data_IF_749135827641
#
_entry.id   IF_749135827641
#
_cell.length_a   1.000
_cell.length_b   1.000
_cell.length_c   1.000
_cell.angle_alpha   90.00
_cell.angle_beta   90.00
_cell.angle_gamma   90.00
#
_symmetry.space_group_name_H-M   'P 1'
#
loop_
_entity.id
_entity.type
_entity.pdbx_description
1 polymer ?
#
# COMPACT_ATOMS: atom_id res chain seq x y z
N UNK A 1 6.27 33.12 12.11
CA UNK A 1 5.00 32.63 12.40
C UNK A 1 4.39 32.66 10.73
N UNK A 2 4.30 31.81 9.94
CA UNK A 2 3.24 31.69 8.42
C UNK A 2 2.25 30.56 8.96
N UNK A 3 1.10 31.34 9.39
CA UNK A 3 -0.13 29.70 9.44
C UNK A 3 -0.16 29.13 7.96
N UNK A 4 0.48 27.67 8.09
CA UNK A 4 0.35 27.02 7.15
C UNK A 4 -1.12 26.84 6.71
N UNK A 5 -2.17 27.91 5.76
CA UNK A 5 -3.30 27.69 5.57
C UNK A 5 -3.67 25.88 4.48
N UNK A 6 -3.69 25.65 5.94
CA UNK A 6 -4.42 23.77 5.72
C UNK A 6 -5.92 24.41 4.96
N UNK A 7 -5.90 24.03 3.52
CA UNK A 7 -6.95 23.68 2.72
C UNK A 7 -7.79 22.85 3.09
N UNK A 8 -8.78 22.67 4.23
CA UNK A 8 -10.21 21.75 4.43
C UNK A 8 -11.42 21.83 3.33
N UNK A 9 -11.08 20.89 2.82
CA UNK A 9 -12.29 21.10 2.03
C UNK A 9 -13.16 19.29 2.11
N UNK A 10 -14.62 20.24 2.50
CA UNK A 10 -15.66 19.22 2.75
C UNK A 10 -16.20 18.89 1.19
N UNK A 11 -15.83 17.60 0.72
CA UNK A 11 -16.44 17.42 -1.27
C UNK A 11 -18.07 17.07 -0.55
N UNK A 12 -18.84 17.98 -0.81
CA UNK A 12 -20.18 17.98 -0.58
C UNK A 12 -21.19 17.22 -1.05
N UNK A 13 -22.40 16.31 -0.43
CA UNK A 13 -22.90 14.78 -1.25
C UNK A 13 -23.45 15.10 -2.87
N UNK A 14 -23.61 13.76 -3.39
CA UNK A 14 -24.11 13.93 -4.48
C UNK A 14 -25.03 15.09 -4.99
N UNK A 15 -24.76 15.54 -5.92
CA UNK A 15 -25.96 16.56 -6.88
C UNK A 15 -25.03 18.13 -6.31
N UNK A 16 -24.14 18.55 -5.73
CA UNK A 16 -23.24 19.85 -5.36
C UNK A 16 -21.88 19.69 -6.02
N UNK A 17 -21.58 21.30 -6.75
CA UNK A 17 -20.33 21.46 -7.47
C UNK A 17 -19.42 22.19 -6.12
N UNK A 18 -18.66 22.33 -6.22
CA UNK A 18 -17.85 22.66 -4.78
C UNK A 18 -16.50 23.63 -5.79
N UNK A 19 -16.60 24.66 -6.18
CA UNK A 19 -14.54 24.80 -6.68
C UNK A 19 -14.37 26.03 -5.29
N UNK A 20 -13.10 25.44 -4.78
CA UNK A 20 -12.34 26.50 -3.48
C UNK A 20 -10.73 26.70 -4.13
N UNK A 21 -10.40 27.81 -3.67
CA UNK A 21 -9.16 28.01 -4.35
C UNK A 21 -8.61 28.96 -2.95
N UNK A 22 -7.80 28.02 -2.59
CA UNK A 22 -7.04 28.89 -1.30
C UNK A 22 -5.86 29.50 -1.82
N UNK A 23 -4.79 30.81 -1.23
CA UNK A 23 -3.62 31.72 -1.85
C UNK A 23 -2.53 30.81 -2.03
N UNK A 24 -2.70 29.32 -1.90
CA UNK A 24 -1.33 28.27 -1.85
C UNK A 24 -1.75 26.97 -2.25
N UNK A 25 -3.06 26.88 -1.66
CA UNK A 25 -2.58 25.09 -1.49
C UNK A 25 -3.39 23.97 -3.02
N UNK A 26 -4.62 24.43 -3.47
CA UNK A 26 -5.11 23.95 -4.53
C UNK A 26 -6.12 24.09 -5.42
N UNK A 27 -6.83 23.73 -6.66
CA UNK A 27 -7.93 24.12 -6.98
C UNK A 27 -8.87 22.61 -6.90
N UNK A 28 -10.19 22.93 -6.29
CA UNK A 28 -10.48 21.50 -6.31
C UNK A 28 -12.13 21.52 -6.97
N UNK A 29 -12.58 20.54 -8.19
CA UNK A 29 -13.84 20.50 -8.99
C UNK A 29 -14.26 19.48 -8.37
N UNK A 30 -15.73 19.32 -8.27
CA UNK A 30 -16.32 18.15 -8.05
C UNK A 30 -17.30 18.15 -9.55
N UNK A 31 -17.45 17.05 -9.77
CA UNK A 31 -18.19 16.48 -11.45
C UNK A 31 -19.07 15.18 -11.24
N UNK A 32 -20.10 15.01 -11.18
CA UNK A 32 -20.76 13.50 -11.33
C UNK A 32 -20.59 13.01 -12.43
N UNK A 33 -20.32 12.34 -12.37
CA UNK A 33 -20.88 10.93 -13.87
C UNK A 33 -20.95 9.61 -13.17
N UNK A 34 -22.86 9.35 -13.29
CA UNK A 34 -23.36 7.95 -12.84
C UNK A 34 -23.66 8.46 -11.37
N UNK A 35 -23.42 7.33 -10.27
CA UNK A 35 -23.29 7.11 -9.61
C UNK A 35 -22.04 7.50 -8.41
N UNK A 36 -20.93 8.15 -8.93
CA UNK A 36 -19.91 7.87 -8.86
C UNK A 36 -19.59 9.46 -8.98
N UNK A 37 -18.98 10.28 -7.36
CA UNK A 37 -18.42 11.62 -7.23
C UNK A 37 -17.09 11.90 -7.93
N UNK A 38 -16.80 12.57 -8.76
CA UNK A 38 -15.52 12.81 -9.18
C UNK A 38 -15.01 14.31 -8.66
N UNK A 39 -13.64 14.07 -7.86
CA UNK A 39 -13.20 15.00 -7.41
C UNK A 39 -11.74 15.22 -8.03
N UNK A 40 -11.43 16.40 -9.01
CA UNK A 40 -9.90 16.70 -8.97
C UNK A 40 -9.46 18.10 -8.62
N UNK A 41 -8.44 17.76 -8.23
CA UNK A 41 -7.27 19.02 -7.44
C UNK A 41 -6.56 19.41 -8.31
N UNK A 42 -5.99 20.51 -8.47
CA UNK A 42 -4.97 20.90 -8.99
C UNK A 42 -4.16 21.72 -8.85
N UNK A 43 -2.94 22.27 -8.90
CA UNK A 43 -1.88 22.90 -7.99
C UNK A 43 -2.68 24.35 -8.65
N UNK A 44 -2.53 25.18 -7.28
CA UNK A 44 -3.26 26.63 -7.61
C UNK A 44 -2.02 27.63 -7.78
N UNK A 45 -0.76 27.45 -7.94
CA UNK A 45 0.79 28.27 -8.38
C UNK A 45 1.92 26.87 -7.93
N UNK A 46 2.33 26.59 -9.05
CA UNK A 46 3.37 26.17 -9.30
C UNK A 46 3.05 25.14 -9.81
N UNK A 47 3.89 23.68 -9.74
CA UNK A 47 3.62 22.73 -10.03
C UNK A 47 3.31 21.57 -9.36
N UNK A 48 3.03 21.73 -8.05
CA UNK A 48 2.86 21.13 -6.95
C UNK A 48 1.21 21.44 -6.16
N UNK A 49 0.78 20.25 -4.83
CA UNK A 49 -0.63 20.35 -4.81
C UNK A 49 -0.14 20.33 -3.36
N UNK A 50 -0.14 21.31 -2.41
CA UNK A 50 0.23 21.53 -1.12
C UNK A 50 -0.92 21.74 -0.34
N UNK A 51 -0.58 20.47 1.10
CA UNK A 51 -1.62 20.70 2.44
C UNK A 51 -3.05 20.70 2.75
N UNK A 52 -3.31 20.23 1.78
CA UNK A 52 -4.88 19.56 1.13
C UNK A 52 -5.60 18.46 2.42
N UNK A 53 -6.33 19.24 2.98
CA UNK A 53 -7.38 17.97 3.62
C UNK A 53 -8.49 17.57 2.97
N UNK A 54 -8.49 16.39 2.61
CA UNK A 54 -10.41 16.45 1.77
C UNK A 54 -10.77 15.06 2.18
N UNK A 55 -12.12 15.79 2.68
CA UNK A 55 -12.80 14.46 3.40
C UNK A 55 -13.97 14.14 1.79
N UNK A 56 -14.39 12.78 1.86
CA UNK A 56 -15.40 12.73 1.17
C UNK A 56 -16.77 12.80 1.86
N UNK A 57 -17.98 12.68 0.87
CA UNK A 57 -18.98 12.77 1.55
C UNK A 57 -19.73 11.12 2.84
N UNK A 58 -20.44 11.37 3.49
CA UNK A 58 -20.79 10.31 4.81
C UNK A 58 -21.08 8.84 3.77
N UNK A 59 -21.40 8.76 2.15
CA UNK A 59 -21.74 7.71 1.54
C UNK A 59 -21.64 7.91 -0.22
N UNK A 60 -21.67 6.90 -0.75
CA UNK A 60 -21.82 6.90 -2.35
C UNK A 60 -20.18 6.57 -2.54
N UNK A 61 -19.57 6.15 -3.88
CA UNK A 61 -18.82 5.70 -4.72
C UNK A 61 -18.01 7.47 -4.82
N UNK A 62 -16.80 6.99 -4.58
CA UNK A 62 -15.83 8.18 -5.09
C UNK A 62 -14.21 8.16 -5.68
N UNK A 63 -14.44 9.46 -6.89
CA UNK A 63 -12.88 9.19 -7.63
C UNK A 63 -12.60 10.16 -7.33
N UNK A 64 -11.50 10.14 -6.88
CA UNK A 64 -10.65 11.65 -6.22
C UNK A 64 -8.65 11.14 -6.83
N UNK A 65 -8.64 12.32 -7.65
CA UNK A 65 -7.40 12.53 -8.64
C UNK A 65 -6.85 14.17 -8.46
N UNK A 66 -5.25 14.04 -7.42
CA UNK A 66 -4.63 14.72 -7.16
C UNK A 66 -3.43 15.09 -9.19
N UNK A 67 -4.18 16.03 -9.45
CA UNK A 67 -3.67 16.37 -10.52
C UNK A 67 -2.09 16.80 -10.58
N UNK A 68 -0.62 16.73 -10.15
CA UNK A 68 0.93 17.13 -9.94
C UNK A 68 1.08 16.50 -8.75
N UNK A 69 2.38 17.06 -8.49
CA UNK A 69 3.25 16.47 -7.14
C UNK A 69 2.43 17.01 -6.28
N UNK A 70 2.60 16.04 -5.18
CA UNK A 70 0.98 16.08 -3.77
C UNK A 70 2.19 16.20 -2.84
N UNK A 71 2.32 17.31 -1.72
CA UNK A 71 2.90 16.88 -0.22
C UNK A 71 1.90 17.49 0.41
N UNK A 72 1.96 17.18 1.86
CA UNK A 72 0.97 17.17 3.16
C UNK A 72 -0.17 16.99 2.67
N UNK A 73 -0.62 15.94 1.91
CA UNK A 73 -2.23 15.77 1.80
C UNK A 73 -2.73 14.83 3.04
N UNK A 74 -3.92 15.46 3.38
CA UNK A 74 -4.72 14.17 4.06
C UNK A 74 -6.14 14.21 3.25
N UNK A 75 -6.32 12.40 3.14
CA UNK A 75 -7.42 12.17 2.14
C UNK A 75 -8.60 11.34 3.12
N UNK A 76 -9.28 11.50 3.32
CA UNK A 76 -10.32 10.91 4.09
C UNK A 76 -11.83 10.25 3.17
N UNK A 77 -11.85 8.99 2.63
CA UNK A 77 -13.07 8.44 1.79
C UNK A 77 -14.25 8.12 2.84
N UNK A 78 -14.75 7.10 2.34
CA UNK A 78 -16.47 7.01 3.26
C UNK A 78 -16.13 5.51 2.95
N UNK A 79 -17.47 4.53 4.04
CA UNK A 79 -17.31 3.06 3.47
C UNK A 79 -17.97 2.66 2.64
N UNK A 80 -18.06 3.17 1.36
CA UNK A 80 -18.17 2.90 -0.09
C UNK A 80 -16.70 2.87 -1.23
N UNK A 81 -17.07 2.22 -1.75
CA UNK A 81 -16.10 2.21 -3.17
C UNK A 81 -15.21 3.60 -3.53
N UNK A 82 -13.99 3.59 -2.73
CA UNK A 82 -13.35 4.65 -3.17
C UNK A 82 -12.04 4.85 -4.22
N UNK A 83 -11.64 5.42 -4.98
CA UNK A 83 -10.66 5.06 -6.04
C UNK A 83 -9.43 6.52 -5.89
N UNK A 84 -8.53 6.77 -5.71
CA UNK A 84 -7.52 7.43 -5.34
C UNK A 84 -6.21 7.54 -6.09
N UNK A 85 -6.04 8.75 -6.51
CA UNK A 85 -5.13 8.76 -8.06
C UNK A 85 -4.15 10.32 -7.60
N UNK A 86 -2.94 9.87 -7.58
CA UNK A 86 -1.58 10.87 -7.80
C UNK A 86 -1.16 11.07 -9.00
N UNK A 87 -1.26 11.93 -9.26
CA UNK A 87 -0.60 11.52 -10.81
C UNK A 87 1.32 12.09 -10.99
N UNK A 88 1.31 12.71 -9.86
CA UNK A 88 3.09 13.11 -9.71
C UNK A 88 3.37 12.37 -8.35
N UNK A 89 4.02 12.96 -7.91
CA UNK A 89 5.18 12.43 -6.86
C UNK A 89 4.34 12.85 -5.86
N UNK A 90 4.27 11.71 -4.59
CA UNK A 90 3.59 12.16 -3.54
C UNK A 90 4.57 11.79 -2.19
N UNK A 91 4.39 12.90 -1.43
CA UNK A 91 4.98 12.85 -0.33
C UNK A 91 4.45 13.23 1.27
N UNK A 92 4.72 12.90 2.35
CA UNK A 92 3.41 13.15 3.57
C UNK A 92 2.35 12.46 3.13
N UNK A 93 1.76 11.78 2.77
CA UNK A 93 0.39 11.76 2.40
C UNK A 93 -0.23 10.96 3.72
N UNK A 94 -1.42 11.70 4.28
CA UNK A 94 -2.05 10.41 5.61
C UNK A 94 -3.60 10.47 4.24
N UNK A 95 -3.37 8.45 3.99
CA UNK A 95 -4.44 8.14 3.24
C UNK A 95 -5.55 7.05 3.81
N UNK A 96 -6.47 7.99 4.20
CA UNK A 96 -7.69 6.54 4.69
C UNK A 96 -8.95 6.46 3.91
N UNK A 97 -9.06 5.64 2.99
CA UNK A 97 -9.85 5.14 1.81
C UNK A 97 -10.89 4.70 2.40
N UNK A 98 -11.18 3.73 3.35
CA UNK A 98 -12.31 3.89 4.89
C UNK A 98 -13.01 2.28 4.96
N UNK A 99 -14.24 2.04 4.19
CA UNK A 99 -14.26 0.38 4.36
C UNK A 99 -14.89 0.38 2.76
N UNK A 100 -15.25 -0.80 2.07
CA UNK A 100 -15.19 -0.98 0.45
C UNK A 100 -14.27 -1.20 -0.16
N UNK A 101 -14.86 -1.81 -1.26
CA UNK A 101 -13.94 -2.15 -2.30
C UNK A 101 -12.66 -1.36 -2.72
N UNK A 102 -11.78 -0.39 -2.02
CA UNK A 102 -11.10 0.62 -2.83
C UNK A 102 -9.83 0.62 -3.87
N UNK A 103 -9.48 1.63 -4.31
CA UNK A 103 -8.62 1.72 -5.24
C UNK A 103 -7.68 2.38 -4.85
N UNK A 104 -6.25 2.32 -4.65
CA UNK A 104 -4.73 3.88 -4.70
C UNK A 104 -4.29 3.34 -6.07
N UNK A 105 -4.17 4.18 -6.79
CA UNK A 105 -2.59 4.50 -7.52
C UNK A 105 -1.73 5.46 -7.42
N UNK A 106 -0.82 5.56 -7.70
CA UNK A 106 0.48 6.36 -7.15
C UNK A 106 1.05 6.55 -8.01
N UNK A 107 2.09 7.96 -8.23
CA UNK A 107 3.53 7.18 -8.83
C UNK A 107 4.42 7.08 -7.59
N UNK A 108 5.54 7.65 -7.37
CA UNK A 108 6.57 7.24 -6.15
C UNK A 108 6.21 8.02 -4.96
N UNK A 109 6.10 7.25 -3.49
CA UNK A 109 5.35 7.87 -2.40
C UNK A 109 6.31 7.58 -1.61
N UNK A 110 6.65 8.73 -0.96
CA UNK A 110 7.60 9.05 0.31
C UNK A 110 6.87 9.51 1.71
N UNK A 111 7.63 9.20 2.69
CA UNK A 111 7.30 9.40 4.01
C UNK A 111 5.46 9.66 4.43
N UNK A 112 4.58 8.64 4.28
CA UNK A 112 3.10 8.53 3.86
C UNK A 112 2.46 7.44 4.39
N UNK A 113 1.92 7.58 5.15
CA UNK A 113 0.67 6.51 5.58
C UNK A 113 -0.61 6.07 5.32
N UNK A 114 -0.64 5.34 4.59
CA UNK A 114 -1.77 4.74 3.90
C UNK A 114 -2.42 3.66 4.40
N UNK A 115 -3.94 3.66 4.68
CA UNK A 115 -4.90 2.98 4.82
C UNK A 115 -6.38 2.67 3.69
N UNK A 116 -6.28 1.50 3.81
CA UNK A 116 -7.15 1.01 2.74
C UNK A 116 -8.91 0.77 3.49
N UNK A 117 -8.51 0.06 4.60
CA UNK A 117 -9.57 -0.73 5.71
C UNK A 117 -10.34 -1.60 4.83
N UNK A 118 -11.56 -1.75 5.17
CA UNK A 118 -12.26 -3.06 5.15
C UNK A 118 -12.49 -3.19 3.83
N UNK A 119 -12.26 -4.54 3.27
CA UNK A 119 -12.96 -4.86 1.35
C UNK A 119 -12.09 -4.80 0.79
N UNK A 120 -12.12 -5.58 -0.62
CA UNK A 120 -11.09 -5.94 -1.70
C UNK A 120 -10.16 -5.34 -2.11
N UNK A 121 -9.29 -4.78 -1.84
CA UNK A 121 -8.44 -3.20 -2.17
C UNK A 121 -7.58 -3.72 -2.86
N UNK A 122 -7.49 -2.58 -3.69
CA UNK A 122 -6.29 -2.56 -5.13
C UNK A 122 -5.01 -1.23 -4.59
N UNK A 123 -3.95 -1.38 -4.39
CA UNK A 123 -3.07 -0.57 -4.80
C UNK A 123 -2.03 -0.71 -5.68
N UNK A 124 -1.71 0.35 -6.38
CA UNK A 124 -0.52 0.51 -7.16
C UNK A 124 0.84 1.57 -7.26
N UNK A 125 2.08 1.50 -6.92
CA UNK A 125 2.81 2.77 -6.64
C UNK A 125 3.90 2.53 -7.48
N UNK A 126 4.44 3.81 -7.91
CA UNK A 126 5.88 3.22 -8.36
C UNK A 126 6.80 3.14 -6.53
N UNK A 127 8.15 3.96 -6.48
CA UNK A 127 8.80 3.69 -5.44
C UNK A 127 7.62 3.77 -4.05
N UNK A 128 8.17 3.37 -3.10
CA UNK A 128 7.30 3.47 -1.73
C UNK A 128 8.87 3.85 -1.06
N UNK A 129 8.82 4.70 -0.35
CA UNK A 129 10.05 5.15 0.51
C UNK A 129 9.61 5.46 1.89
N UNK A 130 10.08 5.01 3.45
CA UNK A 130 9.72 5.50 4.36
C UNK A 130 8.10 5.63 4.93
N UNK A 131 7.43 4.62 4.11
CA UNK A 131 6.19 4.93 4.00
C UNK A 131 5.19 3.49 4.67
N UNK A 132 4.15 3.70 5.20
CA UNK A 132 3.46 2.65 5.45
C UNK A 132 2.59 2.24 4.88
N UNK A 133 1.82 0.98 4.50
CA UNK A 133 0.68 1.02 3.48
C UNK A 133 -0.23 -0.05 4.56
N UNK A 134 -1.37 -0.04 4.62
CA UNK A 134 -2.18 -1.10 5.24
C UNK A 134 -3.69 -1.23 4.18
N UNK A 135 -4.05 -2.37 3.90
CA UNK A 135 -4.94 -2.67 3.48
C UNK A 135 -6.38 -3.32 4.23
N UNK A 136 -5.99 -4.33 4.98
CA UNK A 136 -6.74 -4.23 6.17
C UNK A 136 -7.69 -5.59 5.87
N UNK A 137 -8.86 -6.27 5.46
CA UNK A 137 -9.38 -6.96 5.70
C UNK A 137 -10.15 -7.22 4.35
N UNK A 138 -10.38 -8.12 3.63
CA UNK A 138 -10.73 -8.58 2.26
C UNK A 138 -9.40 -8.91 1.79
N UNK A 139 -9.87 -9.92 0.45
CA UNK A 139 -8.52 -10.06 -0.81
C UNK A 139 -7.67 -8.86 -1.23
N UNK A 140 -6.57 -8.44 -0.75
CA UNK A 140 -6.04 -7.02 -1.00
C UNK A 140 -5.15 -7.65 -2.22
N UNK A 141 -5.36 -6.51 -3.44
CA UNK A 141 -4.00 -6.76 -4.33
C UNK A 141 -3.12 -5.75 -4.19
N UNK A 142 -2.07 -5.71 -3.69
CA UNK A 142 -0.87 -4.50 -4.01
C UNK A 142 0.62 -4.85 -4.78
N UNK A 143 0.49 -3.96 -5.01
CA UNK A 143 1.72 -4.29 -6.52
C UNK A 143 2.91 -2.46 -6.37
N UNK A 144 3.89 -2.57 -6.18
CA UNK A 144 4.93 -1.58 -5.80
C UNK A 144 5.80 -1.83 -7.00
N UNK A 145 5.62 -1.45 -7.89
CA UNK A 145 6.21 -1.34 -9.58
C UNK A 145 7.95 -0.53 -9.07
N UNK A 146 8.32 0.28 -8.35
CA UNK A 146 9.31 0.77 -8.26
C UNK A 146 9.94 -0.21 -6.76
N UNK A 147 11.06 0.68 -6.16
CA UNK A 147 11.56 0.44 -5.05
C UNK A 147 11.35 0.85 -3.48
N UNK A 148 11.19 -0.38 -3.40
CA UNK A 148 10.27 -0.34 -1.69
C UNK A 148 11.78 -0.23 -0.78
N UNK A 149 11.68 0.88 -0.02
CA UNK A 149 12.81 1.43 0.96
C UNK A 149 12.28 1.59 2.46
N UNK A 150 12.87 1.14 3.14
CA UNK A 150 11.95 1.80 4.80
C UNK A 150 10.28 1.50 4.83
N UNK A 151 10.07 0.88 3.80
CA UNK A 151 8.29 0.26 3.48
C UNK A 151 8.02 -0.77 4.74
N UNK A 152 6.60 -0.06 5.67
CA UNK A 152 6.22 -0.77 5.84
C UNK A 152 4.52 -1.52 5.38
N UNK A 153 4.41 -3.19 5.04
CA UNK A 153 3.32 -3.03 4.42
C UNK A 153 2.84 -4.03 5.11
N UNK A 154 1.33 -4.03 5.58
CA UNK A 154 0.45 -4.89 6.08
C UNK A 154 -0.66 -5.35 4.96
N UNK A 155 -1.00 -6.40 4.95
CA UNK A 155 -2.08 -7.16 4.03
C UNK A 155 -3.42 -7.23 5.06
N UNK A 156 -3.56 -7.77 5.65
CA UNK A 156 -3.87 -8.31 6.86
C UNK A 156 -4.77 -9.37 7.01
N UNK A 157 -6.12 -9.52 7.36
CA UNK A 157 -7.17 -10.75 7.37
C UNK A 157 -7.34 -10.70 5.84
N UNK A 158 -7.20 -12.33 4.83
CA UNK A 158 -7.79 -12.55 3.64
C UNK A 158 -6.69 -13.48 2.60
N UNK A 159 -7.25 -13.62 1.34
CA UNK A 159 -6.07 -14.21 0.69
C UNK A 159 -5.09 -12.28 -0.33
N UNK A 160 -4.50 -12.22 0.12
CA UNK A 160 -3.68 -10.94 -0.53
C UNK A 160 -2.79 -11.34 -1.14
N UNK A 161 -2.51 -10.44 -2.05
CA UNK A 161 -1.56 -10.70 -3.31
C UNK A 161 -0.55 -9.47 -3.11
N UNK A 162 0.79 -9.41 -3.11
CA UNK A 162 1.88 -8.45 -3.10
C UNK A 162 3.04 -8.75 -3.67
N UNK A 163 3.30 -7.61 -4.59
CA UNK A 163 3.63 -7.85 -6.10
C UNK A 163 5.15 -6.68 -5.92
N UNK A 164 6.26 -7.06 -5.47
CA UNK A 164 7.39 -6.29 -5.69
C UNK A 164 7.95 -6.06 -6.86
N UNK A 165 7.72 -5.21 -8.00
CA UNK A 165 8.57 -5.31 -9.35
C UNK A 165 10.23 -4.69 -9.09
N UNK A 166 10.50 -3.91 -8.00
CA UNK A 166 11.88 -3.66 -7.86
C UNK A 166 12.64 -4.10 -6.87
N UNK A 167 13.87 -3.38 -6.20
CA UNK A 167 14.40 -3.98 -4.82
C UNK A 167 13.95 -3.39 -3.90
N UNK A 168 13.49 -4.82 -2.85
CA UNK A 168 13.25 -3.87 -1.81
C UNK A 168 14.67 -4.16 -0.61
N UNK A 169 14.45 -2.92 0.11
CA UNK A 169 15.18 -2.81 1.23
C UNK A 169 15.25 -2.30 2.33
N UNK A 170 15.22 -2.72 3.99
CA UNK A 170 15.18 -2.18 5.10
C UNK A 170 13.58 -2.26 5.47
N UNK A 171 12.95 -3.26 4.91
CA UNK A 171 11.27 -3.25 5.02
C UNK A 171 10.99 -4.33 6.08
N UNK A 172 9.49 -3.94 6.18
CA UNK A 172 8.75 -4.98 7.37
C UNK A 172 7.41 -5.90 5.91
N UNK A 173 7.40 -6.68 6.13
CA UNK A 173 6.07 -6.88 5.22
C UNK A 173 5.82 -8.20 6.32
N UNK A 174 3.92 -7.66 6.41
CA UNK A 174 3.44 -8.64 6.84
C UNK A 174 2.26 -9.00 6.17
N UNK A 175 1.71 -9.97 5.98
CA UNK A 175 0.40 -10.98 5.29
C UNK A 175 -0.74 -11.28 6.21
N UNK A 176 -0.78 -11.91 7.27
CA UNK A 176 -1.79 -11.59 8.19
C UNK A 176 -2.15 -12.89 8.49
N UNK A 177 -3.66 -13.14 8.14
CA UNK A 177 -4.55 -14.61 7.97
C UNK A 177 -4.85 -14.63 6.96
N UNK A 178 -5.11 -15.78 6.17
CA UNK A 178 -5.22 -16.28 4.74
C UNK A 178 -4.48 -16.59 3.72
N UNK A 179 -4.45 -17.01 2.62
CA UNK A 179 -3.76 -17.70 2.01
C UNK A 179 -2.92 -16.91 1.10
N UNK A 180 -1.93 -16.30 1.09
CA UNK A 180 -1.58 -15.01 0.59
C UNK A 180 0.05 -15.12 -0.17
N UNK A 181 -0.09 -14.50 -0.87
CA UNK A 181 1.09 -14.63 -2.17
C UNK A 181 2.06 -13.46 -2.30
N UNK A 182 3.08 -13.47 -2.21
CA UNK A 182 3.95 -12.56 -2.12
C UNK A 182 5.39 -12.87 -2.66
N UNK A 183 5.59 -11.75 -3.92
CA UNK A 183 6.40 -12.12 -5.58
C UNK A 183 7.45 -11.21 -5.32
N UNK A 184 8.58 -11.35 -5.33
CA UNK A 184 10.09 -10.67 -5.43
C UNK A 184 10.65 -11.20 -6.26
N UNK A 185 10.20 -9.44 -7.82
CA UNK A 185 11.34 -10.11 -9.21
C UNK A 185 12.27 -9.41 -8.85
N UNK A 186 12.75 -8.87 -8.02
CA UNK A 186 14.37 -8.58 -7.74
C UNK A 186 14.68 -8.74 -6.17
N UNK A 187 16.38 -7.91 -6.17
CA UNK A 187 16.95 -8.70 -4.93
C UNK A 187 15.82 -7.54 -3.91
N UNK A 188 15.80 -8.35 -2.72
CA UNK A 188 15.66 -7.91 -1.45
C UNK A 188 16.93 -8.04 -0.34
N UNK A 189 16.80 -7.50 0.13
CA UNK A 189 17.94 -7.06 1.37
C UNK A 189 17.69 -6.41 2.79
N UNK A 190 18.02 -7.08 4.42
CA UNK A 190 17.77 -6.43 6.20
C UNK A 190 16.09 -5.94 5.74
N UNK A 191 15.00 -7.07 4.99
CA UNK A 191 13.90 -7.26 4.89
C UNK A 191 12.98 -8.42 5.90
N UNK A 192 12.16 -7.73 6.66
CA UNK A 192 11.89 -8.50 7.53
C UNK A 192 10.02 -9.48 6.50
N UNK A 193 10.22 -10.49 6.41
CA UNK A 193 8.48 -10.99 6.26
C UNK A 193 7.60 -12.37 7.20
N UNK A 194 6.92 -11.76 7.52
CA UNK A 194 5.81 -12.19 8.48
C UNK A 194 4.71 -13.15 7.67
N UNK A 195 4.59 -14.39 7.45
CA UNK A 195 3.22 -14.77 6.44
C UNK A 195 2.17 -15.20 7.88
N UNK A 196 2.31 -14.68 9.08
CA UNK A 196 1.33 -14.44 9.83
C UNK A 196 0.75 -15.49 10.85
N UNK A 197 1.52 -16.61 10.50
CA UNK A 197 1.17 -17.83 11.37
C UNK A 197 0.01 -18.36 11.79
N UNK A 198 -0.81 -18.99 10.30
CA UNK A 198 -2.04 -19.48 10.02
C UNK A 198 -2.06 -21.14 9.82
N UNK A 199 -3.07 -21.84 9.72
CA UNK A 199 -3.73 -22.84 8.86
C UNK A 199 -3.34 -22.54 7.30
N UNK A 200 -3.37 -21.69 6.91
CA UNK A 200 -3.06 -20.98 5.17
C UNK A 200 -2.29 -21.88 4.75
N UNK A 201 -2.13 -21.34 3.15
CA UNK A 201 -0.90 -21.99 2.50
C UNK A 201 -0.41 -20.70 2.01
N UNK A 202 0.73 -20.18 2.55
CA UNK A 202 1.57 -18.98 2.54
C UNK A 202 2.40 -19.12 0.64
N UNK A 203 2.69 -18.22 -0.26
CA UNK A 203 4.05 -18.16 -0.88
C UNK A 203 4.68 -17.12 -1.07
N UNK A 204 5.60 -17.50 -1.15
CA UNK A 204 6.77 -16.32 -1.08
C UNK A 204 7.54 -17.19 -2.31
N UNK A 205 7.93 -15.93 -3.36
CA UNK A 205 8.56 -16.13 -4.53
C UNK A 205 9.65 -15.50 -4.79
N UNK A 206 10.89 -15.75 -4.88
CA UNK A 206 12.31 -15.07 -5.75
C UNK A 206 12.13 -15.74 -7.09
N UNK A 207 13.14 -15.11 -8.31
CA UNK A 207 13.88 -15.31 -9.15
C UNK A 207 14.76 -16.23 -9.20
N UNK A 208 15.29 -16.20 -8.33
CA UNK A 208 16.85 -16.88 -7.99
C UNK A 208 17.49 -16.79 -6.25
N UNK A 209 18.18 -18.04 -5.87
CA UNK A 209 18.31 -17.72 -4.73
C UNK A 209 19.59 -16.40 -4.45
N UNK A 210 20.16 -15.44 -5.44
CA UNK A 210 21.01 -14.55 -5.04
C UNK A 210 20.37 -13.24 -5.00
N UNK A 211 18.81 -13.21 -5.26
CA UNK A 211 18.07 -11.99 -4.90
C UNK A 211 17.53 -12.09 -3.60
N UNK A 212 17.56 -13.43 -2.50
CA UNK A 212 17.94 -12.96 -1.40
C UNK A 212 18.81 -12.45 -0.51
N UNK A 213 18.81 -11.47 -0.49
CA UNK A 213 20.33 -10.73 0.07
C UNK A 213 20.09 -10.78 1.38
N UNK A 214 21.44 -10.53 2.33
CA UNK A 214 21.89 -10.55 3.76
C UNK A 214 20.87 -9.95 4.55
N UNK A 215 20.37 -10.18 5.68
CA UNK A 215 19.29 -9.96 6.40
C UNK A 215 18.33 -9.81 6.49
N UNK A 216 17.43 -10.34 5.13
CA UNK A 216 16.16 -10.83 4.96
C UNK A 216 16.00 -12.10 5.84
N UNK A 217 14.77 -11.99 6.39
CA UNK A 217 14.28 -12.71 7.30
C UNK A 217 12.74 -12.87 6.67
N UNK A 218 12.73 -14.60 7.10
CA UNK A 218 10.64 -15.04 7.23
C UNK A 218 10.49 -15.60 7.78
N UNK A 219 9.74 -15.29 8.40
CA UNK A 219 8.92 -16.05 9.93
C UNK A 219 7.73 -16.14 9.71
N UNK A 220 6.88 -16.72 10.41
CA UNK A 220 5.37 -16.63 10.65
C UNK A 220 4.77 -18.35 9.80
N UNK A 221 5.59 -18.84 9.19
CA UNK A 221 5.28 -19.77 8.24
C UNK A 221 4.54 -21.02 8.66
N UNK A 222 3.43 -21.03 8.73
CA UNK A 222 2.22 -22.35 8.84
C UNK A 222 2.59 -24.03 8.19
N UNK A 223 1.48 -24.54 8.76
CA UNK A 223 1.68 -26.00 8.31
C UNK A 223 1.24 -25.70 6.25
N UNK A 224 2.09 -26.03 5.82
CA UNK A 224 2.21 -26.36 4.16
C UNK A 224 2.92 -24.87 3.21
N UNK A 225 3.64 -23.78 3.37
CA UNK A 225 3.61 -22.77 3.14
C UNK A 225 4.62 -23.52 2.11
N UNK A 226 5.30 -22.46 1.36
CA UNK A 226 5.70 -22.52 0.00
C UNK A 226 6.92 -21.32 -0.22
N UNK A 227 8.33 -21.67 0.23
CA UNK A 227 9.02 -20.74 -0.23
C UNK A 227 9.49 -20.85 -1.95
N UNK A 228 9.13 -20.36 -3.11
CA UNK A 228 9.63 -20.91 -4.56
C UNK A 228 10.82 -19.89 -4.84
N UNK A 229 11.73 -21.04 -5.62
CA UNK A 229 13.15 -19.70 -5.51
C UNK A 229 13.54 -20.24 -7.54
N UNK A 230 13.50 -19.88 -8.46
CA UNK A 230 13.53 -20.03 -9.80
C UNK A 230 12.50 -21.34 -10.29
N UNK A 231 11.69 -20.94 -9.37
CA UNK A 231 10.32 -22.03 -10.02
C UNK A 231 10.35 -23.23 -9.21
N UNK A 232 11.20 -23.45 -8.38
CA UNK A 232 11.44 -24.77 -7.48
C UNK A 232 10.70 -24.61 -6.12
N UNK A 233 10.07 -25.37 -5.66
CA UNK A 233 9.52 -25.54 -4.37
C UNK A 233 10.22 -25.62 -3.48
N UNK A 234 10.52 -24.96 -2.13
CA UNK A 234 11.06 -25.47 -0.97
C UNK A 234 9.93 -25.07 0.08
N UNK A 235 9.51 -26.31 0.73
CA UNK A 235 8.55 -26.32 2.27
C UNK A 235 9.33 -25.86 2.87
N UNK A 236 8.68 -24.52 3.76
CA UNK A 236 8.96 -24.50 5.35
C UNK A 236 8.64 -25.52 6.42
N UNK A 237 9.39 -26.29 6.69
CA UNK A 237 9.47 -27.57 7.71
C UNK A 237 9.82 -26.79 9.19
N UNK A 238 8.85 -27.65 10.15
CA UNK A 238 9.72 -27.39 11.49
C UNK A 238 10.19 -28.53 12.11
N UNK A 239 11.67 -28.51 12.84
CA UNK A 239 12.14 -29.21 14.04
C UNK A 239 13.21 -30.07 13.15
N UNK A 240 14.34 -29.88 13.70
CA UNK A 240 15.09 -30.89 14.39
C UNK A 240 16.15 -31.96 13.72
N UNK A 241 15.81 -31.93 11.79
CA UNK A 241 16.60 -33.39 11.31
C UNK A 241 17.66 -32.56 10.81
N UNK A 242 18.50 -32.03 10.88
CA UNK A 242 20.21 -31.85 10.93
C UNK A 242 20.75 -31.85 9.20
N UNK A 243 20.04 -30.94 8.23
CA UNK A 243 20.53 -30.40 7.40
C UNK A 243 19.59 -30.26 5.89
N UNK A 244 18.18 -29.36 6.48
CA UNK A 244 17.85 -28.17 5.11
C UNK A 244 17.05 -27.29 5.60
N UNK A 245 16.55 -26.01 5.29
CA UNK A 245 15.99 -24.59 5.97
C UNK A 245 14.58 -25.36 6.57
N UNK A 246 14.88 -25.05 8.06
CA UNK A 246 13.38 -25.15 8.64
C UNK A 246 13.12 -23.96 9.81
N UNK A 247 11.71 -23.42 8.98
CA UNK A 247 12.04 -22.30 10.52
C UNK A 247 10.46 -23.07 11.63
N UNK A 248 10.54 -23.31 12.76
CA UNK A 248 9.31 -23.13 13.40
C UNK A 248 9.22 -22.12 14.20
N UNK A 249 7.64 -21.73 15.05
CA UNK A 249 7.32 -20.54 15.51
C UNK A 249 8.44 -19.93 16.12
N UNK A 250 8.92 -18.88 15.36
CA UNK A 250 9.41 -17.40 15.80
C UNK A 250 10.77 -17.72 15.30
N UNK A 251 10.97 -18.83 14.00
CA UNK A 251 12.70 -19.09 13.58
C UNK A 251 12.18 -18.20 12.40
N UNK A 252 13.45 -17.23 12.07
CA UNK A 252 13.69 -17.30 11.26
C UNK A 252 15.08 -17.16 9.91
N UNK A 253 14.37 -17.26 8.22
CA UNK A 253 15.08 -17.78 7.84
C UNK A 253 16.30 -16.84 7.54
N UNK A 254 17.22 -16.46 7.80
CA UNK A 254 18.62 -15.47 7.59
C UNK A 254 19.15 -16.29 6.29
N UNK A 255 19.02 -15.34 5.49
CA UNK A 255 20.09 -16.08 4.15
C UNK A 255 21.50 -14.94 4.40
N UNK A 256 22.79 -15.55 4.82
CA UNK A 256 24.07 -15.31 5.03
C UNK A 256 24.79 -14.33 3.26
#
# INVERSE_FOLDING_TARGET
>A
MASSDTLSIFVPGIGSSITQTTTSGAKVTTVKAGDVLNTRVFPNRGRSIEDVKLKEPSSGDTRTTFSGDSKNITYTGNADKNTVTFTGDAKNLTVKTGAGNDRLIANDISKSTISLGSGDNTAVTGDLKNSTITSGSGADDITILGKADAAKISTGDGADTLIFGAKVSNSTILLGKGADVVDFSAKIQNTWIDLGNDSDIDKVFFNSKGDIGHGTQIFGAGDGDLLIIGGEEYAFKSSDDGGYFISSHGDSITFG
#
